data_IF_954533189090
#
_entry.id   IF_954533189090
#
_cell.length_a   1.000
_cell.length_b   1.000
_cell.length_c   1.000
_cell.angle_alpha   90.00
_cell.angle_beta   90.00
_cell.angle_gamma   90.00
#
_symmetry.space_group_name_H-M   'P 1'
#
loop_
_entity.id
_entity.type
_entity.pdbx_description
1 polymer ?
#
# COMPACT_ATOMS: atom_id res chain seq x y z
N UNK A 1 -14.97 12.95 7.62
CA UNK A 1 -13.99 12.34 8.77
C UNK A 1 -13.59 11.13 8.17
N UNK A 2 -12.12 11.20 9.01
CA UNK A 2 -11.62 9.69 8.56
C UNK A 2 -10.21 10.01 9.30
N UNK A 3 -9.47 8.82 9.18
CA UNK A 3 -8.18 8.58 9.74
C UNK A 3 -7.38 8.19 8.25
N UNK A 4 -6.21 8.32 8.25
CA UNK A 4 -5.38 7.94 7.48
C UNK A 4 -5.02 6.18 7.55
N UNK A 5 -4.84 5.53 8.53
CA UNK A 5 -4.85 4.24 9.09
C UNK A 5 -4.77 3.83 10.05
N UNK A 6 -5.43 2.51 10.58
CA UNK A 6 -5.47 1.86 11.80
C UNK A 6 -6.97 1.48 12.09
N UNK A 7 -6.96 0.65 12.44
CA UNK A 7 -8.88 -0.23 12.71
C UNK A 7 -9.10 1.07 14.04
N UNK A 8 -10.29 1.59 12.85
CA UNK A 8 -10.85 2.69 13.57
C UNK A 8 -12.23 2.64 13.85
N UNK A 9 -13.05 3.10 14.85
CA UNK A 9 -14.56 3.03 14.84
C UNK A 9 -14.76 4.43 14.48
N UNK A 10 -15.35 4.99 13.00
CA UNK A 10 -15.90 6.52 13.12
C UNK A 10 -17.48 7.13 12.27
N UNK A 11 -17.62 7.76 12.79
CA UNK A 11 -19.34 8.13 12.79
C UNK A 11 -19.53 9.53 12.86
N UNK A 12 -20.12 9.28 11.63
CA UNK A 12 -20.80 10.77 11.29
C UNK A 12 -21.81 11.20 12.17
N UNK A 13 -22.45 12.44 12.11
CA UNK A 13 -23.43 12.99 12.92
C UNK A 13 -24.68 13.17 12.32
N UNK A 14 -25.64 13.99 12.36
CA UNK A 14 -26.46 14.60 11.79
C UNK A 14 -26.14 15.44 10.83
N UNK A 15 -27.05 14.78 9.57
CA UNK A 15 -26.08 15.63 7.74
C UNK A 15 -25.90 14.77 6.84
N UNK A 16 -25.78 15.04 6.13
CA UNK A 16 -24.71 14.56 5.16
C UNK A 16 -23.16 14.22 5.23
N UNK A 17 -22.75 13.45 5.81
CA UNK A 17 -21.67 13.43 5.78
C UNK A 17 -20.43 12.40 4.54
N UNK A 18 -19.38 12.68 4.67
CA UNK A 18 -18.22 12.10 3.90
C UNK A 18 -17.33 11.19 4.76
N UNK A 19 -17.85 9.73 5.43
CA UNK A 19 -16.97 9.12 6.27
C UNK A 19 -15.68 8.09 5.80
N UNK A 20 -14.36 8.48 6.07
CA UNK A 20 -13.51 7.85 5.67
C UNK A 20 -12.64 6.48 6.45
N UNK A 21 -12.65 5.65 6.29
CA UNK A 21 -11.51 4.66 7.08
C UNK A 21 -10.84 4.59 7.41
N UNK A 22 -9.88 4.14 5.76
CA UNK A 22 -8.80 4.29 5.30
C UNK A 22 -7.89 3.26 5.51
N UNK A 23 -6.90 3.05 6.19
CA UNK A 23 -6.11 1.60 6.24
C UNK A 23 -6.48 0.38 7.03
N UNK A 24 -7.17 -0.47 7.56
CA UNK A 24 -7.41 -1.18 8.27
C UNK A 24 -8.47 -1.61 8.16
N UNK A 25 -8.93 -1.83 9.52
CA UNK A 25 -10.23 -2.95 9.74
C UNK A 25 -10.91 -2.12 10.51
N UNK A 26 -12.17 -0.93 9.48
CA UNK A 26 -12.93 -0.27 10.46
C UNK A 26 -14.55 -0.31 10.66
N UNK A 27 -14.84 -0.03 10.98
CA UNK A 27 -16.45 0.11 11.28
C UNK A 27 -16.77 1.79 11.67
N UNK A 28 -17.64 2.13 10.19
CA UNK A 28 -18.27 3.31 10.03
C UNK A 28 -19.64 3.47 10.19
N UNK A 29 -20.24 4.40 10.42
CA UNK A 29 -21.45 5.07 10.66
C UNK A 29 -21.62 5.96 9.92
N UNK A 30 -22.57 6.61 9.16
CA UNK A 30 -22.99 7.62 8.36
C UNK A 30 -23.46 8.86 9.66
N UNK A 31 -24.59 8.16 10.14
CA UNK A 31 -25.47 8.81 10.72
C UNK A 31 -26.75 9.02 10.58
N UNK A 32 -27.29 10.58 10.76
CA UNK A 32 -29.02 10.21 9.77
C UNK A 32 -28.89 11.71 8.98
N UNK A 33 -28.69 11.28 7.32
CA UNK A 33 -28.88 12.33 6.16
C UNK A 33 -28.46 11.28 5.34
N UNK A 34 -27.85 12.16 4.27
CA UNK A 34 -27.31 10.72 3.13
C UNK A 34 -25.77 11.26 2.87
N UNK A 35 -25.50 9.78 3.59
CA UNK A 35 -23.81 9.77 3.66
C UNK A 35 -23.39 9.02 2.01
N UNK A 36 -22.09 9.19 2.52
CA UNK A 36 -21.12 8.38 1.49
C UNK A 36 -19.78 7.77 2.61
N UNK A 37 -20.10 6.71 2.78
CA UNK A 37 -19.03 5.95 3.87
C UNK A 37 -18.14 5.09 2.42
N UNK A 38 -16.70 5.23 3.01
CA UNK A 38 -15.40 4.56 2.13
C UNK A 38 -14.61 4.20 3.17
N UNK A 39 -14.84 2.69 3.21
CA UNK A 39 -14.11 1.99 3.88
C UNK A 39 -12.61 1.83 3.62
N UNK A 40 -12.07 2.20 2.41
CA UNK A 40 -10.74 1.37 2.21
C UNK A 40 -10.37 0.06 2.21
N UNK A 41 -8.82 -0.22 2.22
CA UNK A 41 -8.43 -0.63 2.48
C UNK A 41 -8.37 -1.75 3.45
N UNK A 42 -8.56 -3.37 3.55
CA UNK A 42 -9.03 -3.64 4.48
C UNK A 42 -10.59 -4.38 4.78
N UNK A 43 -10.98 -5.09 6.07
CA UNK A 43 -11.99 -5.81 5.88
C UNK A 43 -12.88 -4.71 7.03
N UNK A 44 -14.09 -3.67 6.19
CA UNK A 44 -15.16 -2.55 6.33
C UNK A 44 -16.22 -3.62 7.31
N UNK A 45 -16.56 -2.62 8.37
CA UNK A 45 -18.42 -2.55 8.53
C UNK A 45 -18.72 -1.21 8.54
N UNK A 46 -19.71 -0.85 7.89
CA UNK A 46 -20.62 -0.03 7.66
C UNK A 46 -21.99 0.05 8.72
N UNK A 47 -22.27 0.64 9.91
CA UNK A 47 -23.29 0.20 10.55
C UNK A 47 -24.40 1.11 10.27
N UNK A 48 -25.46 0.60 9.74
CA UNK A 48 -26.94 1.03 9.35
C UNK A 48 -28.28 1.20 10.63
N UNK A 49 -28.65 2.42 10.51
CA UNK A 49 -29.93 2.34 11.63
C UNK A 49 -30.91 0.93 11.08
N UNK A 50 -31.65 0.72 12.20
CA UNK A 50 -32.50 -0.16 11.97
C UNK A 50 -32.69 -1.44 11.48
N UNK A 51 -33.18 -2.37 10.77
CA UNK A 51 -33.04 -3.55 9.91
C UNK A 51 -32.85 -3.43 8.23
N UNK A 52 -32.30 -4.57 7.76
CA UNK A 52 -32.48 -4.32 6.30
C UNK A 52 -33.67 -4.39 5.71
N UNK A 53 -34.88 -4.65 6.50
CA UNK A 53 -36.22 -4.39 4.91
C UNK A 53 -36.81 -2.96 4.98
N UNK A 54 -35.79 -1.97 5.92
CA UNK A 54 -36.21 -0.70 5.97
C UNK A 54 -35.58 -0.23 4.67
N UNK A 55 -34.61 -0.68 3.63
CA UNK A 55 -33.93 -0.10 3.20
C UNK A 55 -33.93 -0.68 1.41
N UNK A 56 -34.24 0.01 0.24
CA UNK A 56 -34.09 0.07 -0.72
C UNK A 56 -32.46 -0.30 -1.28
N UNK A 57 -32.14 -1.39 -1.82
CA UNK A 57 -30.76 -1.76 -2.11
C UNK A 57 -30.29 -1.93 -3.69
N UNK A 58 -29.55 -0.52 -3.99
CA UNK A 58 -29.25 -0.80 -5.44
C UNK A 58 -27.81 -1.04 -5.41
N UNK A 59 -27.23 -1.54 -6.64
CA UNK A 59 -25.86 -1.60 -6.82
C UNK A 59 -25.11 -0.71 -8.09
N UNK A 60 -24.33 0.26 -7.89
CA UNK A 60 -24.12 1.45 -9.42
C UNK A 60 -22.72 1.35 -9.28
N UNK A 61 -21.98 0.72 -9.98
CA UNK A 61 -20.69 0.07 -10.45
C UNK A 61 -20.37 -0.72 -9.34
N UNK A 62 -19.25 0.51 -8.54
CA UNK A 62 -18.52 -0.46 -7.33
C UNK A 62 -19.01 0.14 -5.89
N UNK A 63 -20.17 0.85 -5.96
CA UNK A 63 -20.75 1.09 -4.66
C UNK A 63 -22.15 0.36 -4.66
N UNK A 64 -22.32 0.68 -3.95
CA UNK A 64 -23.89 -0.15 -2.76
C UNK A 64 -24.54 1.22 -1.92
N UNK A 65 -25.73 1.80 -3.10
CA UNK A 65 -26.74 2.85 -2.50
C UNK A 65 -27.90 1.73 -1.88
N UNK A 66 -27.91 1.95 -0.51
CA UNK A 66 -28.49 1.88 0.34
C UNK A 66 -29.82 3.41 0.68
N UNK A 67 -31.49 2.74 -0.01
CA UNK A 67 -32.10 4.05 0.41
C UNK A 67 -33.17 3.41 1.46
N UNK A 68 -33.05 4.46 2.52
CA UNK A 68 -33.73 4.18 3.45
C UNK A 68 -35.28 4.61 3.50
N UNK A 69 -36.16 4.09 4.31
CA UNK A 69 -37.69 4.54 4.12
C UNK A 69 -38.32 6.06 4.10
N UNK A 70 -36.99 6.65 4.95
CA UNK A 70 -37.52 7.78 4.93
C UNK A 70 -36.88 8.72 3.98
N UNK A 71 -36.13 8.46 2.98
CA UNK A 71 -35.70 8.85 1.71
C UNK A 71 -34.59 9.04 2.22
N UNK A 72 -33.79 8.80 2.74
CA UNK A 72 -32.48 8.76 3.31
C UNK A 72 -31.59 7.79 2.31
N UNK A 73 -30.20 8.49 1.21
CA UNK A 73 -29.57 7.51 0.69
C UNK A 73 -28.41 7.93 1.19
N UNK A 74 -27.93 6.72 1.35
CA UNK A 74 -26.50 6.13 1.61
C UNK A 74 -25.81 5.71 0.44
N UNK A 75 -24.50 6.01 0.41
CA UNK A 75 -23.76 5.40 -0.82
C UNK A 75 -22.36 4.81 -0.04
N UNK A 76 -22.16 3.56 0.11
CA UNK A 76 -21.01 2.79 0.53
C UNK A 76 -20.04 2.19 -0.82
N UNK A 77 -18.79 2.63 -0.18
CA UNK A 77 -17.95 1.75 -1.45
C UNK A 77 -16.53 1.12 -0.37
N UNK A 78 -16.09 0.13 -1.08
CA UNK A 78 -15.28 -0.33 -0.46
C UNK A 78 -15.67 -0.80 1.09
N UNK A 79 -16.80 -1.56 1.77
CA UNK A 79 -17.54 -2.16 2.63
C UNK A 79 -17.56 -3.87 2.13
N UNK A 80 -17.11 -4.36 3.02
CA UNK A 80 -17.55 -5.64 3.00
C UNK A 80 -18.53 -6.35 3.99
N UNK A 81 -18.94 -5.60 4.55
CA UNK A 81 -20.48 -6.19 6.05
C UNK A 81 -20.89 -4.98 5.87
N UNK A 82 -22.58 -4.99 5.63
CA UNK A 82 -23.72 -4.00 6.35
C UNK A 82 -23.95 -4.54 7.57
N UNK A 83 -23.86 -4.17 7.94
CA UNK A 83 -24.43 -4.32 9.75
C UNK A 83 -25.64 -3.52 10.08
N UNK A 84 -26.79 -4.05 10.16
CA UNK A 84 -28.03 -3.37 10.69
C UNK A 84 -28.46 -3.27 12.18
N UNK A 85 -29.10 -2.79 13.18
CA UNK A 85 -28.99 -2.53 14.26
C UNK A 85 -29.86 -3.89 14.70
N UNK A 86 -30.77 -4.30 13.90
CA UNK A 86 -31.51 -5.46 14.14
C UNK A 86 -31.45 -6.02 12.68
N UNK A 87 -31.78 -7.61 13.20
CA UNK A 87 -32.11 -8.62 11.88
C UNK A 87 -31.11 -9.04 11.23
N UNK A 88 -30.74 -9.53 10.21
CA UNK A 88 -29.77 -10.08 9.58
C UNK A 88 -28.76 -8.91 8.73
N UNK A 89 -27.40 -9.00 8.83
CA UNK A 89 -26.69 -8.50 8.54
C UNK A 89 -26.44 -9.24 6.78
N UNK A 90 -25.70 -7.95 6.26
CA UNK A 90 -25.82 -8.41 4.59
C UNK A 90 -24.31 -7.93 4.35
N UNK A 91 -23.60 -9.07 3.67
CA UNK A 91 -22.26 -9.50 2.96
C UNK A 91 -22.18 -8.45 1.59
N UNK A 92 -21.22 -8.32 1.56
CA UNK A 92 -20.93 -7.54 0.37
C UNK A 92 -19.50 -8.03 -0.03
N UNK A 93 -19.71 -8.50 -1.48
CA UNK A 93 -18.36 -9.64 -1.89
C UNK A 93 -17.79 -9.24 -3.14
N UNK A 94 -16.85 -8.55 -3.39
CA UNK A 94 -16.04 -8.03 -4.65
C UNK A 94 -15.25 -8.66 -5.36
N UNK A 95 -15.24 -10.29 -4.59
CA UNK A 95 -14.85 -11.28 -5.60
C UNK A 95 -15.39 -12.56 -5.51
N UNK A 96 -15.51 -13.43 -5.86
CA UNK A 96 -15.94 -14.96 -5.81
C UNK A 96 -15.42 -15.48 -4.74
N UNK A 97 -14.04 -15.18 -4.21
CA UNK A 97 -13.49 -16.09 -3.23
C UNK A 97 -14.73 -15.07 -1.81
N UNK A 98 -14.93 -13.76 -1.92
CA UNK A 98 -15.48 -13.44 -0.88
C UNK A 98 -17.01 -14.32 -0.88
N UNK A 99 -17.25 -13.92 -2.07
CA UNK A 99 -18.81 -14.74 -2.01
C UNK A 99 -18.70 -15.87 -1.29
N UNK A 100 -18.11 -17.25 -1.84
CA UNK A 100 -18.03 -18.20 -1.26
C UNK A 100 -17.77 -18.29 0.17
N UNK A 101 -17.06 -17.93 0.45
CA UNK A 101 -16.15 -17.45 1.71
C UNK A 101 -17.73 -17.13 3.07
N UNK A 102 -18.40 -15.86 2.70
CA UNK A 102 -19.51 -15.90 3.26
C UNK A 102 -20.45 -16.57 3.28
N UNK A 103 -20.77 -17.27 1.57
CA UNK A 103 -21.91 -18.22 1.97
C UNK A 103 -21.67 -19.40 3.13
N UNK A 104 -20.27 -20.20 2.59
CA UNK A 104 -19.85 -21.12 3.70
C UNK A 104 -19.98 -20.65 5.00
N UNK A 105 -19.37 -19.48 5.56
CA UNK A 105 -19.61 -19.52 7.45
C UNK A 105 -21.22 -19.22 7.58
N UNK A 106 -21.95 -18.32 6.56
CA UNK A 106 -23.42 -17.80 6.67
C UNK A 106 -24.45 -19.08 6.63
N UNK A 107 -24.24 -20.00 5.66
CA UNK A 107 -25.37 -20.62 5.59
C UNK A 107 -24.52 -22.15 6.48
N UNK A 108 -23.55 -22.34 6.60
CA UNK A 108 -23.34 -23.59 7.59
C UNK A 108 -22.96 -23.46 8.83
N UNK A 109 -22.16 -22.33 9.40
CA UNK A 109 -21.80 -21.67 10.87
C UNK A 109 -22.78 -20.58 11.21
N UNK A 110 -23.85 -20.53 10.42
CA UNK A 110 -25.08 -19.62 11.01
C UNK A 110 -24.39 -18.09 12.03
N UNK A 111 -23.30 -17.26 11.20
CA UNK A 111 -22.34 -16.61 11.91
C UNK A 111 -22.13 -15.51 10.67
N UNK A 112 -21.27 -14.38 10.94
CA UNK A 112 -20.51 -13.76 9.85
C UNK A 112 -18.98 -14.15 9.99
N UNK A 113 -18.31 -13.53 9.15
CA UNK A 113 -16.99 -13.87 8.93
C UNK A 113 -16.27 -13.06 9.99
N UNK A 114 -15.18 -13.54 10.74
CA UNK A 114 -14.35 -12.34 11.64
C UNK A 114 -13.82 -11.33 10.19
N UNK A 115 -13.15 -10.64 11.27
CA UNK A 115 -11.91 -9.76 10.54
C UNK A 115 -10.84 -10.17 10.01
N UNK A 116 -10.33 -10.83 10.74
CA UNK A 116 -9.41 -11.92 10.28
C UNK A 116 -9.96 -13.22 8.92
N UNK A 117 -10.74 -13.51 8.94
CA UNK A 117 -10.91 -14.63 7.79
C UNK A 117 -11.52 -14.13 6.73
N UNK A 118 -12.17 -12.59 7.08
CA UNK A 118 -12.56 -11.59 5.83
C UNK A 118 -11.26 -10.66 5.59
N UNK A 119 -10.36 -10.51 5.88
CA UNK A 119 -9.31 -10.16 5.39
C UNK A 119 -7.87 -11.11 4.95
N UNK A 120 -8.13 -12.41 5.31
CA UNK A 120 -7.53 -13.35 5.08
C UNK A 120 -8.08 -13.73 3.13
N UNK A 121 -9.42 -13.76 3.15
CA UNK A 121 -10.00 -14.13 1.79
C UNK A 121 -9.64 -13.06 0.88
N UNK A 122 -10.07 -11.60 0.98
CA UNK A 122 -9.12 -10.55 0.08
C UNK A 122 -8.06 -10.51 -0.03
N UNK A 123 -7.06 -11.21 0.34
CA UNK A 123 -5.73 -11.15 0.26
C UNK A 123 -4.86 -12.64 -0.35
N UNK A 124 -6.38 -13.34 -0.42
CA UNK A 124 -5.83 -15.00 -1.28
C UNK A 124 -5.14 -15.18 -2.28
N UNK A 125 -3.84 -15.46 -2.16
CA UNK A 125 -3.38 -15.93 -3.75
C UNK A 125 -4.04 -16.65 -4.19
N UNK A 126 -4.70 -16.38 -4.90
CA UNK A 126 -5.52 -17.28 -6.37
C UNK A 126 -6.41 -17.33 -5.95
N UNK A 127 -7.57 -18.21 -7.31
CA UNK A 127 -9.14 -18.24 -7.38
C UNK A 127 -9.54 -19.79 -6.96
N UNK A 128 -8.99 -20.21 -6.85
CA UNK A 128 -9.95 -22.14 -6.50
C UNK A 128 -10.49 -22.25 -5.54
N UNK A 129 -11.56 -22.22 -5.31
CA UNK A 129 -12.77 -21.98 -5.11
C UNK A 129 -12.86 -23.43 -4.38
N UNK A 130 -11.83 -24.27 -4.40
CA UNK A 130 -11.59 -25.77 -3.76
C UNK A 130 -10.64 -25.63 -2.74
N UNK A 131 -10.20 -24.65 -2.37
CA UNK A 131 -8.96 -24.17 -1.71
C UNK A 131 -9.89 -23.27 -0.09
N UNK A 132 -10.58 -22.46 -0.58
CA UNK A 132 -11.80 -22.07 0.14
C UNK A 132 -12.27 -22.95 1.18
N UNK A 133 -12.88 -24.04 0.58
CA UNK A 133 -13.79 -24.93 0.81
C UNK A 133 -12.67 -26.07 1.97
N UNK A 134 -11.72 -25.94 1.61
CA UNK A 134 -10.86 -27.00 2.42
C UNK A 134 -10.15 -26.36 3.66
N UNK A 135 -10.10 -25.08 3.35
CA UNK A 135 -9.97 -24.01 4.71
C UNK A 135 -10.72 -24.21 5.76
N UNK A 136 -12.11 -24.06 5.16
CA UNK A 136 -13.32 -23.83 5.88
C UNK A 136 -13.73 -25.10 6.64
N UNK A 137 -13.30 -26.34 5.91
CA UNK A 137 -13.67 -27.47 6.52
C UNK A 137 -12.62 -27.55 7.45
N UNK A 138 -11.39 -27.04 7.70
CA UNK A 138 -11.12 -27.15 8.51
C UNK A 138 -11.00 -26.87 9.84
N UNK A 139 -12.37 -25.47 9.51
CA UNK A 139 -12.44 -24.83 11.26
C UNK A 139 -13.24 -25.83 11.94
N UNK A 140 -12.66 -25.50 13.27
CA UNK A 140 -13.25 -26.97 14.55
C UNK A 140 -14.86 -26.58 14.49
N UNK A 141 -15.38 -25.59 14.27
CA UNK A 141 -16.97 -25.38 14.19
C UNK A 141 -17.39 -26.21 12.78
N UNK A 142 -16.47 -26.74 11.78
CA UNK A 142 -17.09 -27.32 10.46
C UNK A 142 -16.91 -28.69 10.57
N UNK A 143 -16.33 -29.37 11.20
CA UNK A 143 -15.76 -30.85 12.09
C UNK A 143 -17.08 -31.76 11.85
N UNK A 144 -18.54 -31.04 11.72
CA UNK A 144 -19.70 -31.82 11.34
C UNK A 144 -19.91 -31.91 9.72
N UNK A 145 -19.14 -31.42 8.88
CA UNK A 145 -19.63 -30.53 7.42
C UNK A 145 -18.62 -31.76 6.26
N UNK A 146 -17.49 -32.80 6.57
CA UNK A 146 -16.60 -33.29 6.41
C UNK A 146 -16.77 -34.23 5.35
N UNK A 147 -18.17 -34.65 5.59
CA UNK A 147 -19.04 -36.01 4.47
C UNK A 147 -19.57 -34.94 3.33
N UNK A 148 -19.79 -33.59 3.62
CA UNK A 148 -20.03 -32.85 2.14
C UNK A 148 -19.23 -32.81 0.81
N UNK A 149 -19.65 -32.41 -0.01
CA UNK A 149 -19.31 -32.54 -1.23
C UNK A 149 -18.96 -30.54 -1.36
N UNK A 150 -18.22 -30.20 -2.74
CA UNK A 150 -18.08 -28.84 -2.68
C UNK A 150 -19.58 -28.49 -3.10
N UNK A 151 -20.24 -28.90 -3.76
CA UNK A 151 -21.36 -28.60 -4.46
C UNK A 151 -22.74 -28.54 -3.57
N UNK A 152 -22.54 -29.27 -2.86
CA UNK A 152 -22.98 -29.60 -1.36
C UNK A 152 -23.22 -28.43 -0.54
N UNK A 153 -22.03 -27.91 -0.53
CA UNK A 153 -21.58 -26.69 0.12
C UNK A 153 -21.82 -25.60 -0.49
N UNK A 154 -21.76 -25.67 -1.89
CA UNK A 154 -21.99 -24.05 -1.82
C UNK A 154 -22.96 -24.20 -3.25
N UNK A 155 -24.21 -25.13 -2.72
CA UNK A 155 -25.66 -25.13 -3.36
C UNK A 155 -26.04 -23.60 -2.54
N UNK A 156 -26.44 -23.40 -3.63
CA UNK A 156 -27.59 -21.77 -3.65
C UNK A 156 -26.59 -20.65 -3.26
N UNK A 157 -25.78 -20.83 -3.42
CA UNK A 157 -24.75 -19.43 -3.39
C UNK A 157 -25.10 -18.42 -4.19
N UNK A 158 -25.23 -18.76 -5.44
CA UNK A 158 -25.68 -17.38 -6.68
C UNK A 158 -27.07 -16.76 -6.31
N UNK A 159 -28.06 -17.15 -5.51
CA UNK A 159 -29.18 -16.45 -5.20
C UNK A 159 -29.46 -16.27 -3.09
N UNK A 160 -28.08 -16.40 -3.01
CA UNK A 160 -27.91 -16.14 -1.08
C UNK A 160 -28.34 -14.59 -1.42
N UNK A 161 -29.46 -14.80 -0.65
CA UNK A 161 -30.16 -13.18 -0.75
C UNK A 161 -28.93 -12.32 0.55
N UNK A 162 -28.47 -13.00 1.24
CA UNK A 162 -27.57 -12.57 2.39
C UNK A 162 -26.10 -11.81 1.94
N UNK A 163 -25.90 -11.91 0.47
CA UNK A 163 -24.37 -11.53 -0.21
C UNK A 163 -25.18 -10.96 -1.48
N UNK A 164 -24.47 -9.43 -1.39
CA UNK A 164 -24.32 -8.73 -2.66
C UNK A 164 -23.07 -9.50 -3.09
N UNK A 165 -23.29 -8.99 -4.08
CA UNK A 165 -22.08 -9.46 -5.22
C UNK A 165 -21.54 -8.33 -6.04
N UNK A 166 -20.54 -7.68 -6.30
CA UNK A 166 -19.92 -6.50 -6.61
C UNK A 166 -19.23 -6.62 -7.52
N UNK A 167 -18.25 -7.87 -7.79
CA UNK A 167 -17.28 -8.62 -8.50
C UNK A 167 -16.50 -7.70 -9.40
N UNK A 168 -16.00 -6.85 -8.21
CA UNK A 168 -14.65 -5.82 -8.62
C UNK A 168 -13.44 -6.13 -8.82
N UNK A 169 -12.68 -5.22 -9.75
CA UNK A 169 -11.01 -5.76 -10.04
C UNK A 169 -10.49 -5.22 -8.90
N UNK A 170 -10.12 -5.62 -7.70
CA UNK A 170 -9.46 -5.18 -6.73
C UNK A 170 -8.07 -5.95 -6.33
N UNK A 171 -7.36 -5.98 -7.18
CA UNK A 171 -6.08 -6.98 -7.70
C UNK A 171 -5.59 -6.62 -8.46
N UNK A 172 -4.01 -6.20 -8.97
CA UNK A 172 -3.38 -6.23 -10.43
C UNK A 172 -2.48 -6.72 -9.96
N UNK A 173 -1.75 -7.27 -11.02
CA UNK A 173 -0.48 -7.71 -10.66
C UNK A 173 0.37 -7.83 -12.05
N UNK A 174 1.71 -7.16 -12.00
CA UNK A 174 2.56 -6.42 -13.20
C UNK A 174 3.26 -7.97 -13.81
N UNK A 175 3.71 -7.52 -15.03
CA UNK A 175 4.68 -8.74 -15.59
C UNK A 175 6.12 -9.16 -14.71
N UNK A 176 6.80 -9.66 -15.80
CA UNK A 176 8.10 -10.02 -16.02
C UNK A 176 9.52 -9.04 -16.31
N UNK A 177 8.26 -7.65 -16.38
CA UNK A 177 9.30 -6.44 -17.62
C UNK A 177 9.23 -5.19 -16.49
N UNK A 178 9.85 -4.21 -17.37
CA UNK A 178 10.42 -2.83 -16.70
C UNK A 178 8.62 -2.41 -16.69
N UNK A 179 7.85 -2.19 -16.12
CA UNK A 179 6.57 -1.55 -16.77
C UNK A 179 6.39 -0.27 -15.42
N UNK A 180 5.62 0.87 -16.51
CA UNK A 180 5.17 2.08 -16.24
C UNK A 180 3.91 2.35 -16.78
N UNK A 181 3.12 3.00 -15.94
CA UNK A 181 1.54 3.29 -15.85
C UNK A 181 0.56 4.06 -15.08
N UNK A 182 -0.35 4.81 -15.16
CA UNK A 182 -1.26 4.92 -14.17
C UNK A 182 -2.41 3.78 -14.11
N UNK A 183 -2.60 3.54 -12.78
CA UNK A 183 -3.42 2.84 -12.44
C UNK A 183 -4.85 3.86 -11.96
N UNK A 184 -6.51 2.52 -11.75
CA UNK A 184 -7.63 3.15 -11.56
C UNK A 184 -7.38 3.87 -10.27
N UNK A 185 -7.51 4.89 -9.80
CA UNK A 185 -8.00 5.28 -8.73
C UNK A 185 -9.22 5.17 -8.21
N UNK A 186 -10.40 4.57 -7.25
CA UNK A 186 -11.16 4.88 -7.01
C UNK A 186 -11.65 3.31 -6.49
N UNK A 187 -11.46 2.04 -6.17
CA UNK A 187 -11.39 1.17 -5.47
C UNK A 187 -10.13 1.11 -4.48
N UNK A 188 -10.16 0.49 -3.28
CA UNK A 188 -8.96 0.20 -2.39
C UNK A 188 -8.48 -1.01 -3.32
N UNK A 189 -7.18 -0.78 -4.22
CA UNK A 189 -6.61 -1.98 -4.87
C UNK A 189 -5.59 -2.50 -4.18
N UNK A 190 -4.77 -3.76 -4.33
CA UNK A 190 -3.67 -4.35 -4.12
C UNK A 190 -3.16 -4.54 -5.40
N UNK A 191 -2.03 -4.23 -5.11
CA UNK A 191 -1.32 -3.81 -6.82
C UNK A 191 0.17 -4.54 -6.41
N UNK A 192 0.84 -5.46 -7.12
CA UNK A 192 2.06 -6.02 -7.17
C UNK A 192 2.29 -5.51 -8.77
N UNK A 193 3.16 -4.85 -9.00
CA UNK A 193 4.10 -4.70 -10.04
C UNK A 193 5.05 -5.92 -10.43
N UNK A 194 5.42 -6.68 -10.03
CA UNK A 194 5.93 -7.72 -10.38
C UNK A 194 7.39 -7.80 -10.63
N UNK A 195 8.29 -8.10 -11.38
CA UNK A 195 9.56 -8.61 -11.34
C UNK A 195 9.93 -6.91 -12.67
N UNK A 196 10.98 -6.81 -12.33
CA UNK A 196 11.43 -5.74 -13.07
C UNK A 196 12.11 -4.29 -12.80
N UNK A 197 12.10 -3.49 -13.25
CA UNK A 197 12.27 -1.57 -12.64
C UNK A 197 10.67 -0.93 -13.13
N UNK A 198 10.19 -1.15 -11.97
CA UNK A 198 8.55 -0.84 -12.53
C UNK A 198 8.28 0.80 -11.70
N UNK A 199 7.25 1.26 -12.57
CA UNK A 199 7.29 2.95 -11.99
C UNK A 199 6.00 3.50 -12.08
N UNK A 200 5.09 3.15 -11.03
CA UNK A 200 3.77 3.94 -10.91
C UNK A 200 3.79 5.21 -11.33
N UNK A 201 2.88 5.51 -12.25
CA UNK A 201 2.67 7.03 -12.55
C UNK A 201 1.28 6.92 -11.69
N UNK A 202 1.18 8.56 -11.34
CA UNK A 202 0.00 9.27 -10.55
C UNK A 202 -0.21 10.68 -11.26
N UNK A 203 -1.67 11.44 -11.09
CA UNK A 203 -1.63 12.38 -11.81
C UNK A 203 -1.02 13.20 -10.69
N UNK A 204 -1.24 14.57 -10.44
CA UNK A 204 -0.72 15.86 -9.31
C UNK A 204 0.18 15.77 -9.13
N UNK A 205 0.64 16.39 -8.01
CA UNK A 205 1.84 16.18 -7.23
C UNK A 205 1.67 15.83 -6.10
N UNK A 206 3.18 15.70 -5.32
CA UNK A 206 3.37 14.28 -4.31
C UNK A 206 2.80 15.07 -3.18
N UNK A 207 1.88 16.13 -2.98
CA UNK A 207 0.92 16.86 -1.65
C UNK A 207 -0.18 16.79 -1.80
N UNK A 208 -0.75 15.79 -3.41
CA UNK A 208 -2.20 15.48 -3.23
C UNK A 208 -2.33 13.63 -2.61
N UNK A 209 -0.99 13.27 -2.31
CA UNK A 209 -1.22 11.51 -1.85
C UNK A 209 -0.56 11.77 -0.56
N UNK A 210 -1.33 11.04 0.74
CA UNK A 210 -0.24 10.32 1.88
C UNK A 210 -0.04 9.18 1.40
N UNK A 211 1.41 8.90 1.71
CA UNK A 211 2.31 8.00 1.08
C UNK A 211 2.70 7.17 2.62
N UNK A 212 2.35 5.95 3.14
CA UNK A 212 2.34 5.26 4.47
C UNK A 212 2.65 3.81 4.03
N UNK A 213 4.14 3.54 4.91
CA UNK A 213 4.86 2.45 4.78
C UNK A 213 4.50 1.23 5.40
N UNK A 214 3.95 0.05 4.74
CA UNK A 214 3.51 -0.74 5.47
C UNK A 214 4.26 -2.41 5.38
N UNK A 215 4.97 -2.64 6.21
CA UNK A 215 6.02 -3.72 5.91
C UNK A 215 7.32 -4.05 4.41
N UNK A 216 6.35 -4.52 3.34
CA UNK A 216 7.20 -4.70 2.33
C UNK A 216 6.11 -3.90 1.13
N UNK A 217 5.30 -3.06 1.70
CA UNK A 217 4.31 -1.76 0.33
C UNK A 217 4.20 -0.78 1.23
N UNK A 218 3.84 0.21 0.16
CA UNK A 218 3.75 1.07 0.44
C UNK A 218 1.69 1.48 0.21
N UNK A 219 1.09 1.95 0.83
CA UNK A 219 -0.06 1.96 0.77
C UNK A 219 -0.52 3.87 0.78
N UNK A 220 -1.15 4.42 -0.39
CA UNK A 220 -1.64 5.73 -1.29
C UNK A 220 -2.48 5.89 -1.29
N UNK A 221 -3.20 6.74 -0.50
CA UNK A 221 -4.06 7.64 -0.06
C UNK A 221 -3.89 8.91 -1.19
N UNK A 222 -4.99 9.08 -1.65
CA UNK A 222 -5.34 10.34 -2.26
C UNK A 222 -6.29 10.99 -1.56
N UNK A 223 -5.84 12.24 -1.25
CA UNK A 223 -5.91 12.90 -0.46
C UNK A 223 -7.47 13.59 -1.04
N UNK A 224 -8.00 13.59 -2.20
CA UNK A 224 -9.49 14.31 -2.80
C UNK A 224 -10.24 14.22 -2.81
N UNK A 225 -10.36 12.44 -2.29
CA UNK A 225 -11.42 11.71 -2.15
C UNK A 225 -11.30 10.29 -1.46
N UNK A 226 -10.10 10.01 -0.64
CA UNK A 226 -9.97 9.05 0.06
C UNK A 226 -9.31 7.79 -0.60
N UNK A 227 -9.75 7.71 -2.37
CA UNK A 227 -9.34 6.19 -3.15
C UNK A 227 -7.71 5.85 -2.58
N UNK A 228 -7.35 4.39 -2.31
CA UNK A 228 -6.03 3.63 -1.77
C UNK A 228 -6.29 2.98 -2.52
N UNK A 229 -4.54 2.40 -2.42
CA UNK A 229 -3.61 2.26 -3.02
C UNK A 229 -2.91 0.85 -2.35
N UNK A 230 -2.50 -0.30 -2.22
CA UNK A 230 -1.57 -0.92 -1.31
C UNK A 230 -0.69 -1.28 -2.39
N UNK A 231 0.72 -0.89 -2.60
CA UNK A 231 1.64 -0.95 -3.85
C UNK A 231 2.63 -1.87 -3.16
N UNK A 232 3.06 -2.83 -4.12
CA UNK A 232 4.32 -3.98 -4.10
C UNK A 232 5.47 -4.09 -4.85
N UNK A 233 6.59 -3.93 -4.52
CA UNK A 233 7.58 -4.23 -5.63
C UNK A 233 7.45 -3.91 -6.70
N UNK A 234 6.82 -2.61 -6.87
CA UNK A 234 7.60 -1.63 -7.59
C UNK A 234 8.79 -0.31 -7.35
N UNK A 235 9.79 0.14 -7.80
CA UNK A 235 10.83 0.76 -7.27
C UNK A 235 10.46 2.13 -7.76
N UNK A 236 9.58 3.07 -8.14
CA UNK A 236 9.12 4.41 -8.02
C UNK A 236 7.90 4.82 -8.30
N UNK A 237 7.37 5.57 -7.55
CA UNK A 237 6.01 6.30 -7.61
C UNK A 237 6.57 8.11 -8.58
N UNK A 238 5.66 7.94 -9.93
CA UNK A 238 6.62 9.32 -10.13
C UNK A 238 5.05 10.56 -10.42
N UNK A 239 5.10 11.62 -10.06
CA UNK A 239 4.23 12.83 -10.33
C UNK A 239 4.05 12.79 -11.71
N UNK A 240 2.91 14.08 -12.22
CA UNK A 240 2.78 14.05 -13.28
C UNK A 240 3.33 16.20 -12.83
N UNK A 241 3.64 16.38 -10.96
CA UNK A 241 3.99 17.30 -11.27
C UNK A 241 6.19 17.46 -11.73
N UNK A 242 6.39 16.27 -11.53
CA UNK A 242 7.24 15.85 -11.79
C UNK A 242 8.39 15.51 -10.87
N UNK A 243 8.15 15.53 -9.58
CA UNK A 243 8.43 14.96 -8.06
C UNK A 243 8.17 13.17 -8.48
N UNK A 244 9.24 12.89 -7.86
CA UNK A 244 9.27 11.09 -7.83
C UNK A 244 9.49 10.51 -6.20
N UNK A 245 8.87 9.24 -5.92
CA UNK A 245 9.65 8.75 -4.76
C UNK A 245 9.99 7.18 -5.09
N UNK A 246 11.44 7.47 -4.49
CA UNK A 246 11.92 5.93 -4.87
C UNK A 246 11.64 4.71 -3.80
N UNK A 247 10.85 3.83 -4.06
CA UNK A 247 10.84 3.13 -2.74
C UNK A 247 11.73 1.92 -3.19
N UNK A 248 13.06 2.32 -2.39
CA UNK A 248 13.92 1.39 -1.95
C UNK A 248 13.78 0.01 -1.50
N UNK A 249 13.26 -1.06 -1.55
CA UNK A 249 13.50 -2.75 -1.18
C UNK A 249 14.39 -3.47 -0.06
N UNK A 250 15.97 -2.46 -0.01
CA UNK A 250 16.83 -2.87 0.78
C UNK A 250 17.80 -1.58 0.62
N UNK A 251 18.49 -1.30 2.02
CA UNK A 251 19.62 -0.70 2.00
C UNK A 251 20.49 0.12 1.11
N UNK A 252 20.85 -1.02 -0.30
CA UNK A 252 21.06 -0.49 -1.29
C UNK A 252 20.86 0.43 -1.96
N UNK A 253 19.49 -0.12 -2.73
CA UNK A 253 18.53 0.60 -3.41
C UNK A 253 18.41 2.15 -2.97
N UNK A 254 18.06 1.72 -1.46
CA UNK A 254 18.04 3.53 -0.56
C UNK A 254 19.13 4.58 -0.57
N UNK A 255 20.73 3.83 -0.52
CA UNK A 255 21.78 4.64 -1.16
C UNK A 255 22.26 5.18 -2.29
N UNK A 256 21.71 4.53 -3.19
CA UNK A 256 21.83 4.49 -4.58
C UNK A 256 20.80 5.70 -4.91
N UNK A 257 19.72 5.55 -4.90
CA UNK A 257 18.40 6.66 -4.61
C UNK A 257 19.01 8.02 -4.35
N UNK A 258 19.63 8.30 -3.18
CA UNK A 258 19.79 9.31 -2.23
C UNK A 258 20.94 9.53 -3.05
N UNK A 259 22.20 9.32 -3.58
CA UNK A 259 23.27 9.75 -4.47
C UNK A 259 22.63 10.08 -5.62
N UNK A 260 22.06 9.49 -6.46
CA UNK A 260 21.62 10.15 -7.76
C UNK A 260 20.90 11.07 -7.55
N UNK A 261 19.60 11.04 -6.68
CA UNK A 261 19.25 12.44 -6.57
C UNK A 261 19.65 14.11 -5.99
N UNK A 262 20.91 13.30 -5.18
CA UNK A 262 21.79 14.67 -4.45
C UNK A 262 22.56 15.44 -5.03
N UNK A 263 23.37 14.44 -5.71
CA UNK A 263 24.66 14.33 -6.70
C UNK A 263 24.44 14.79 -8.19
N UNK A 264 23.38 13.69 -9.01
CA UNK A 264 23.11 14.27 -10.88
C UNK A 264 22.19 15.33 -10.28
N UNK A 265 20.69 15.39 -9.83
CA UNK A 265 20.04 16.45 -9.55
C UNK A 265 18.03 15.52 -10.49
N UNK A 266 18.67 14.04 -10.43
CA UNK A 266 18.00 13.41 -10.90
C UNK A 266 18.08 12.02 -10.47
N UNK A 267 16.99 11.18 -11.11
CA UNK A 267 17.13 10.07 -10.59
C UNK A 267 17.39 8.80 -11.35
N UNK A 268 18.12 7.60 -10.72
CA UNK A 268 18.86 6.64 -11.80
C UNK A 268 18.46 6.09 -12.23
N UNK A 269 18.63 5.98 -13.99
CA UNK A 269 17.99 5.04 -15.26
C UNK A 269 17.76 3.83 -14.43
N UNK A 270 17.08 2.86 -15.52
CA UNK A 270 17.08 1.56 -15.31
C UNK A 270 18.25 0.91 -15.00
N UNK A 271 19.62 1.21 -16.17
CA UNK A 271 21.00 0.64 -16.07
C UNK A 271 21.67 1.34 -14.86
N UNK A 272 21.58 2.19 -14.48
CA UNK A 272 22.42 2.81 -12.66
C UNK A 272 21.62 2.04 -12.14
N UNK A 273 20.54 1.42 -12.03
CA UNK A 273 19.76 0.94 -10.94
C UNK A 273 20.38 -0.07 -10.81
N UNK A 274 20.27 -1.08 -12.17
CA UNK A 274 20.64 -2.54 -11.96
C UNK A 274 22.06 -2.92 -11.91
N UNK A 275 22.96 -1.96 -12.51
CA UNK A 275 24.43 -2.20 -11.94
C UNK A 275 24.53 -1.59 -10.58
N UNK A 276 23.48 -0.76 -9.70
CA UNK A 276 23.49 -0.43 -8.47
C UNK A 276 23.35 -1.71 -7.66
N UNK A 277 21.93 -2.66 -8.23
CA UNK A 277 21.95 -3.56 -6.97
C UNK A 277 22.24 -4.61 -7.55
N UNK A 278 23.38 -5.01 -8.39
CA UNK A 278 24.67 -6.21 -8.94
C UNK A 278 25.74 -6.16 -8.38
N UNK A 279 26.32 -4.55 -8.15
CA UNK A 279 27.43 -4.57 -7.19
C UNK A 279 27.60 -4.82 -6.08
N UNK A 280 26.11 -3.98 -4.67
CA UNK A 280 26.37 -4.60 -3.50
C UNK A 280 25.14 -6.08 -3.57
N UNK A 281 24.79 -6.86 -3.95
CA UNK A 281 24.05 -8.18 -3.95
C UNK A 281 25.30 -9.20 -3.94
N UNK A 282 25.95 -9.24 -5.14
CA UNK A 282 27.16 -10.12 -5.48
C UNK A 282 28.18 -10.13 -4.87
N UNK A 283 29.34 -9.20 -3.13
CA UNK A 283 30.64 -9.22 -3.05
C UNK A 283 31.04 -8.50 -4.34
N UNK A 284 30.76 -8.21 -5.21
CA UNK A 284 31.15 -7.84 -6.54
C UNK A 284 32.10 -6.42 -6.19
N UNK A 285 32.87 -5.52 -6.36
CA UNK A 285 33.87 -4.54 -5.86
C UNK A 285 33.15 -3.41 -6.11
N UNK A 286 32.41 -2.66 -5.22
CA UNK A 286 31.80 -1.45 -4.95
C UNK A 286 32.33 -0.24 -5.65
N UNK A 287 33.82 -0.30 -5.90
CA UNK A 287 34.54 0.65 -6.83
C UNK A 287 34.15 0.76 -8.07
N UNK A 288 33.03 0.04 -8.53
CA UNK A 288 32.53 0.29 -9.90
C UNK A 288 31.83 1.24 -10.08
N UNK A 289 30.71 1.01 -9.00
CA UNK A 289 29.54 2.35 -9.33
C UNK A 289 29.87 3.89 -8.57
N UNK A 290 30.87 3.24 -7.46
CA UNK A 290 31.78 4.60 -6.90
C UNK A 290 32.79 5.32 -7.76
N UNK A 291 33.63 4.47 -8.25
CA UNK A 291 34.23 4.97 -9.31
C UNK A 291 33.60 5.53 -10.12
N UNK A 292 32.70 5.33 -10.93
CA UNK A 292 31.49 5.76 -11.62
C UNK A 292 31.16 6.74 -11.23
N UNK A 293 30.47 6.57 -10.23
CA UNK A 293 30.10 8.19 -9.58
C UNK A 293 30.68 9.41 -8.66
N UNK A 294 32.11 8.93 -9.21
CA UNK A 294 32.87 9.99 -8.51
C UNK A 294 33.85 10.59 -9.96
N UNK A 295 33.60 9.59 -10.96
CA UNK A 295 33.73 10.53 -12.40
C UNK A 295 33.27 11.06 -13.00
N UNK A 296 31.46 11.26 -12.18
CA UNK A 296 30.24 11.27 -13.26
C UNK A 296 30.46 12.65 -12.24
N UNK A 297 30.48 12.99 -10.80
CA UNK A 297 30.01 14.09 -9.88
C UNK A 297 31.07 15.26 -9.85
N UNK A 298 31.85 15.38 -10.49
CA UNK A 298 32.79 16.27 -10.50
C UNK A 298 33.62 16.28 -9.10
N UNK A 299 33.37 15.44 -8.40
CA UNK A 299 34.17 15.16 -6.90
C UNK A 299 35.71 14.87 -7.03
N UNK A 300 36.31 14.08 -8.54
CA UNK A 300 37.07 13.27 -7.93
C UNK A 300 38.39 14.80 -7.76
N UNK A 301 38.20 15.71 -8.54
CA UNK A 301 39.26 16.68 -8.50
C UNK A 301 39.72 17.66 -7.02
N UNK A 302 38.51 17.38 -6.12
CA UNK A 302 38.73 18.26 -5.16
C UNK A 302 39.44 17.77 -4.22
N UNK A 303 40.25 18.54 -2.91
CA UNK A 303 41.18 18.10 -1.94
C UNK A 303 40.06 17.44 -0.97
N UNK A 304 40.73 17.05 -0.05
CA UNK A 304 39.49 15.92 0.93
C UNK A 304 38.81 17.37 1.60
N UNK A 305 39.09 18.68 2.34
CA UNK A 305 38.51 19.54 2.72
C UNK A 305 37.22 19.91 2.38
N UNK A 306 37.20 19.91 0.47
CA UNK A 306 36.24 20.45 -0.16
C UNK A 306 35.31 19.39 -0.72
N UNK A 307 35.70 17.96 -0.77
CA UNK A 307 34.98 17.06 -1.10
C UNK A 307 34.26 16.44 0.46
N UNK A 308 34.69 16.86 1.49
CA UNK A 308 33.36 16.50 2.07
C UNK A 308 32.74 17.10 3.13
N UNK A 309 32.84 18.69 2.97
CA UNK A 309 32.74 19.75 2.02
C UNK A 309 31.01 19.78 1.24
N UNK A 310 31.49 19.35 -0.26
CA UNK A 310 30.61 19.35 -0.81
C UNK A 310 29.45 17.86 -0.62
N UNK A 311 30.08 17.35 -0.18
CA UNK A 311 29.16 15.45 0.41
C UNK A 311 28.42 16.47 1.46
N UNK A 312 28.78 16.73 2.41
CA UNK A 312 27.54 17.26 3.44
C UNK A 312 27.01 18.78 3.03
N UNK A 313 27.17 19.43 1.93
CA UNK A 313 26.37 20.64 1.21
C UNK A 313 25.19 20.07 0.26
N UNK A 314 25.85 18.53 -0.51
CA UNK A 314 24.85 18.29 -1.35
C UNK A 314 23.70 17.57 -0.98
N UNK A 315 24.69 16.52 -0.37
CA UNK A 315 23.51 15.27 0.73
C UNK A 315 22.66 15.99 1.55
N UNK A 316 23.11 16.73 2.29
CA UNK A 316 22.52 17.24 3.83
C UNK A 316 22.05 18.42 3.43
N UNK A 317 22.24 19.29 2.70
CA UNK A 317 21.78 20.72 2.47
C UNK A 317 23.00 21.76 3.24
N UNK A 318 23.31 21.42 4.04
CA UNK A 318 24.18 22.39 5.13
C UNK A 318 25.75 21.76 4.93
N UNK A 319 26.32 22.69 5.93
CA UNK A 319 27.89 22.76 6.07
C UNK A 319 28.64 21.62 7.43
N UNK A 320 29.20 20.88 6.89
CA UNK A 320 29.85 19.98 7.87
C UNK A 320 30.43 20.85 8.95
N UNK A 321 30.01 20.56 10.09
CA UNK A 321 30.77 21.09 11.91
C UNK A 321 31.80 21.00 11.54
N UNK A 322 33.11 21.57 12.70
CA UNK A 322 34.47 21.56 12.58
C UNK A 322 34.62 20.88 12.96
N UNK A 323 33.83 19.59 13.95
CA UNK A 323 33.99 18.49 14.32
C UNK A 323 33.66 17.22 13.56
N UNK A 324 33.05 17.44 12.93
CA UNK A 324 32.31 15.90 11.29
C UNK A 324 33.64 16.81 10.70
N UNK A 325 34.18 17.46 9.89
CA UNK A 325 34.84 17.44 8.99
C UNK A 325 36.42 17.41 9.63
N UNK A 326 36.70 17.44 10.83
CA UNK A 326 37.71 16.94 11.58
C UNK A 326 38.04 15.67 11.44
N UNK A 327 36.81 14.63 11.56
CA UNK A 327 36.80 13.61 11.79
C UNK A 327 36.89 12.87 11.02
N UNK A 328 36.38 13.26 9.86
CA UNK A 328 36.21 12.67 8.50
C UNK A 328 37.27 13.37 7.69
N UNK A 329 38.33 14.04 7.96
CA UNK A 329 39.54 13.72 7.21
C UNK A 329 40.19 12.95 7.99
N UNK A 330 40.78 13.37 9.55
CA UNK A 330 41.08 12.00 9.75
C UNK A 330 40.94 10.20 9.44
N UNK A 331 39.67 10.29 9.43
CA UNK A 331 39.20 8.51 8.51
C UNK A 331 39.98 8.51 7.32
N UNK A 332 40.07 9.82 6.58
CA UNK A 332 40.59 9.62 5.31
C UNK A 332 42.06 9.38 4.92
N UNK A 333 42.49 9.93 6.26
CA UNK A 333 44.40 10.18 6.19
C UNK A 333 44.60 9.44 6.97
N UNK A 334 43.62 8.02 7.47
CA UNK A 334 43.88 7.02 7.81
C UNK A 334 44.18 5.69 7.06
N UNK A 335 43.19 5.94 6.13
CA UNK A 335 42.38 4.62 5.39
C UNK A 335 41.93 4.22 6.14
N UNK A 336 41.03 4.10 7.18
CA UNK A 336 40.18 4.01 7.53
C UNK A 336 38.17 3.51 6.96
N UNK A 337 38.64 5.00 6.21
CA UNK A 337 37.54 4.95 5.05
C UNK A 337 38.07 5.25 3.56
N UNK A 338 37.17 5.29 2.80
CA UNK A 338 37.81 6.00 0.98
C UNK A 338 36.64 6.63 0.90
N UNK A 339 37.39 7.80 0.10
CA UNK A 339 36.46 8.32 -0.34
C UNK A 339 34.86 7.97 -0.64
N UNK A 340 34.76 7.17 -1.93
CA UNK A 340 33.83 6.53 -2.13
C UNK A 340 33.35 5.98 -1.07
N UNK A 341 33.36 5.22 0.14
CA UNK A 341 32.48 4.67 0.90
C UNK A 341 32.49 6.25 1.76
N UNK A 342 32.96 6.84 2.19
CA UNK A 342 32.83 8.48 2.82
C UNK A 342 31.21 8.81 2.24
N UNK A 343 31.22 8.84 0.78
CA UNK A 343 29.74 8.92 0.12
C UNK A 343 28.68 8.37 0.34
N UNK A 344 29.11 6.76 0.16
CA UNK A 344 28.15 6.06 1.05
C UNK A 344 27.46 6.28 2.46
N UNK A 345 28.54 6.52 3.71
CA UNK A 345 28.43 6.86 4.70
C UNK A 345 27.23 8.01 5.03
N UNK A 346 27.71 9.00 4.58
CA UNK A 346 26.73 10.37 4.86
C UNK A 346 25.80 9.89 3.54
N UNK A 347 25.34 9.67 2.93
CA UNK A 347 23.94 9.02 2.53
C UNK A 347 23.21 7.83 2.84
N UNK A 348 23.22 7.39 3.81
CA UNK A 348 23.30 6.28 4.46
C UNK A 348 23.22 6.98 5.92
N UNK A 349 23.08 8.03 6.57
CA UNK A 349 22.73 8.35 7.68
C UNK A 349 22.04 8.91 8.00
N UNK A 350 21.21 8.87 9.23
CA UNK A 350 19.98 8.93 9.53
C UNK A 350 19.35 10.56 9.12
N UNK A 351 20.52 11.61 9.07
CA UNK A 351 20.03 12.91 8.67
C UNK A 351 19.83 12.95 7.47
N UNK A 352 20.58 12.51 6.34
CA UNK A 352 20.30 12.02 5.23
C UNK A 352 18.72 11.42 4.53
N UNK A 353 18.71 10.07 5.67
CA UNK A 353 17.11 9.50 5.21
C UNK A 353 16.16 10.61 6.27
N UNK A 354 16.22 11.59 6.90
CA UNK A 354 15.51 12.46 7.80
C UNK A 354 15.17 13.68 6.37
N UNK A 355 15.94 13.77 5.77
CA UNK A 355 16.27 15.24 4.71
C UNK A 355 15.36 14.98 2.93
N UNK A 356 15.88 13.78 2.88
CA UNK A 356 16.12 13.05 1.77
C UNK A 356 14.63 12.14 1.86
N UNK A 357 13.44 12.96 2.19
CA UNK A 357 12.08 12.36 1.97
C UNK A 357 11.72 11.90 0.60
N UNK A 358 11.90 11.51 -0.26
CA UNK A 358 11.93 11.41 -1.92
C UNK A 358 12.27 9.56 -2.07
N UNK A 359 13.03 8.91 -0.69
CA UNK A 359 13.55 7.92 -1.09
C UNK A 359 12.83 7.08 0.34
N UNK A 360 12.08 6.44 -0.15
CA UNK A 360 11.24 5.55 1.14
C UNK A 360 11.83 4.01 1.29
N UNK A 361 12.42 3.77 2.21
CA UNK A 361 13.29 2.58 2.14
C UNK A 361 11.75 1.27 2.50
N UNK A 362 11.38 0.83 2.11
CA UNK A 362 10.26 -0.28 2.34
C UNK A 362 11.52 -1.70 3.10
N UNK A 363 11.34 -1.48 4.42
CA UNK A 363 11.63 -2.51 5.49
C UNK A 363 10.85 -3.97 5.26
N UNK A 364 11.98 -4.48 4.43
CA UNK A 364 12.05 -5.94 4.46
C UNK A 364 12.95 -6.93 5.17
N UNK A 365 13.47 -6.59 6.37
CA UNK A 365 14.29 -7.20 7.33
C UNK A 365 15.58 -6.82 7.63
N UNK A 366 16.28 -7.11 8.34
CA UNK A 366 17.66 -7.39 8.60
C UNK A 366 18.33 -8.50 8.42
#
# INVERSE_FOLDING_TARGET
MGSLGGNDQTHGDDGDDVVYGGAGHDILAGGAGNDALNGGLGFDIAVQAGQLSDYEIQIDGNHVVLTHNDGAVDVLTDIELIQFETGPNLAVAHSDNEAVAHHLVKTWLGRELTTAEGNAIQNWPGTDVSRIVDVFLNLPEAAGLQQKTVDELLAGLNDNPDILRLDSVRNLTGGNSDDKGYLPLGLALNVDSGSGHDVLKMHGGREAVHLEQINNSVEITRLEDGAMLSLRNAEMIAFDSGENVLLAHNQVEGILGRLFQTFFDRDATIGEWQLGRSAIADHINPEIILDWFQNNSSLNDLGNTDYIQALYSQTLGRSATEAELNQQQLRLENGEITREWLAVDIANSNEAVAIIGSVLLLDGGV
#
